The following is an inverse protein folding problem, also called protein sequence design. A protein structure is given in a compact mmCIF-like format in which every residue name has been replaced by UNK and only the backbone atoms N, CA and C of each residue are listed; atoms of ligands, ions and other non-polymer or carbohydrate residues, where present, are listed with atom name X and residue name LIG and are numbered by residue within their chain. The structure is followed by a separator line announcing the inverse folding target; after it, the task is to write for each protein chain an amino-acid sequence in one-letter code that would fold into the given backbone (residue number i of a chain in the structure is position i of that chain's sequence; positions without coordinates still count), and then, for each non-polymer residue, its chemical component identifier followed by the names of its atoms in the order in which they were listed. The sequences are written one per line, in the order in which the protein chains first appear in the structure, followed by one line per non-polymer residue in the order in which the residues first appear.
data_IF_205804704216
#
_entry.id   IF_205804704216
#
_cell.length_a   1.000
_cell.length_b   1.000
_cell.length_c   1.000
_cell.angle_alpha   90.00
_cell.angle_beta   90.00
_cell.angle_gamma   90.00
#
_symmetry.space_group_name_H-M   'P 1'
#
loop_
_entity.id
_entity.type
_entity.pdbx_description
1 polymer ?
#
# COMPACT_ATOMS: atom_id res chain seq x y z
N UNK A 1 -17.72 5.73 -15.35
CA UNK A 1 -17.07 4.88 -15.90
C UNK A 1 -17.57 3.13 -15.40
N UNK A 2 -17.68 2.21 -16.45
CA UNK A 2 -17.86 0.85 -16.43
C UNK A 2 -17.60 0.16 -15.23
N UNK A 3 -18.27 -0.64 -14.59
CA UNK A 3 -17.73 -1.12 -13.51
C UNK A 3 -16.77 -2.35 -13.19
N UNK A 4 -17.68 -3.05 -14.99
CA UNK A 4 -16.75 -3.94 -15.52
C UNK A 4 -15.29 -3.52 -15.94
N UNK A 5 -15.34 -2.69 -16.36
CA UNK A 5 -13.37 -2.14 -16.92
C UNK A 5 -12.59 -2.40 -16.21
N UNK A 6 -12.54 -1.95 -14.51
CA UNK A 6 -11.75 -1.63 -13.25
C UNK A 6 -11.73 -3.16 -13.30
N UNK A 7 -12.33 -4.31 -13.01
CA UNK A 7 -12.19 -5.15 -12.38
C UNK A 7 -11.14 -5.59 -14.03
N UNK A 8 -11.20 -5.61 -14.97
CA UNK A 8 -10.63 -6.06 -16.24
C UNK A 8 -9.23 -5.69 -16.07
N UNK A 9 -9.26 -4.21 -15.69
CA UNK A 9 -7.86 -3.54 -16.15
C UNK A 9 -6.90 -4.36 -14.27
N UNK A 10 -7.86 -4.65 -13.37
CA UNK A 10 -6.68 -4.80 -12.35
C UNK A 10 -6.22 -6.31 -12.37
N UNK A 11 -6.59 -7.51 -13.05
CA UNK A 11 -6.26 -8.26 -13.40
C UNK A 11 -5.46 -8.14 -14.56
N UNK A 12 -5.29 -7.23 -15.51
CA UNK A 12 -4.37 -7.40 -16.09
C UNK A 12 -2.93 -6.93 -15.70
N UNK A 13 -3.29 -5.81 -14.69
CA UNK A 13 -2.14 -5.72 -14.16
C UNK A 13 -1.20 -6.52 -13.13
N UNK A 14 -2.15 -7.82 -12.52
CA UNK A 14 -1.47 -8.68 -12.07
C UNK A 14 -0.68 -9.70 -12.83
N UNK A 15 -0.96 -9.88 -13.98
CA UNK A 15 -0.30 -10.59 -15.16
C UNK A 15 0.78 -10.49 -16.03
N UNK A 16 0.67 -8.72 -15.93
CA UNK A 16 2.36 -8.01 -16.21
C UNK A 16 2.93 -7.77 -14.92
N UNK A 17 2.86 -7.97 -13.88
CA UNK A 17 3.38 -8.26 -12.56
C UNK A 17 3.91 -9.36 -12.19
N UNK A 18 3.25 -10.80 -12.42
CA UNK A 18 3.79 -11.88 -12.42
C UNK A 18 4.47 -12.22 -13.61
N UNK A 19 4.53 -12.24 -14.66
CA UNK A 19 5.30 -12.35 -15.94
C UNK A 19 6.35 -11.60 -16.06
N UNK A 20 6.56 -10.48 -15.72
CA UNK A 20 8.18 -9.80 -15.08
C UNK A 20 8.76 -10.39 -14.10
N UNK A 21 8.14 -10.95 -13.24
CA UNK A 21 8.83 -11.31 -12.07
C UNK A 21 9.71 -13.15 -12.05
N UNK A 22 8.96 -13.77 -13.43
CA UNK A 22 8.94 -15.00 -13.73
C UNK A 22 10.27 -15.33 -14.60
N UNK A 23 10.50 -13.71 -15.17
CA UNK A 23 11.55 -13.57 -16.52
C UNK A 23 13.17 -13.40 -15.59
N UNK A 24 12.97 -12.80 -13.95
CA UNK A 24 13.83 -12.88 -13.62
C UNK A 24 14.60 -13.94 -12.66
N UNK A 25 13.31 -14.95 -12.91
CA UNK A 25 13.61 -16.11 -11.53
C UNK A 25 13.95 -17.55 -12.67
N UNK A 26 14.31 -17.47 -13.94
CA UNK A 26 14.89 -18.43 -14.62
C UNK A 26 16.46 -18.82 -14.74
N UNK A 27 17.06 -18.07 -13.93
CA UNK A 27 18.71 -18.46 -13.73
C UNK A 27 18.75 -19.24 -12.53
N UNK A 28 18.14 -19.97 -11.64
CA UNK A 28 18.67 -20.93 -10.50
C UNK A 28 17.93 -22.43 -11.17
N UNK A 29 18.85 -23.09 -11.18
CA UNK A 29 18.83 -24.86 -11.56
C UNK A 29 18.27 -25.37 -10.01
N UNK A 30 17.17 -26.42 -10.39
CA UNK A 30 16.53 -27.21 -9.31
C UNK A 30 17.40 -27.90 -8.40
N UNK A 31 17.95 -27.32 -7.25
CA UNK A 31 18.51 -27.74 -5.90
C UNK A 31 17.62 -28.22 -5.06
N UNK A 32 17.09 -29.41 -5.26
CA UNK A 32 16.68 -30.31 -3.97
C UNK A 32 16.03 -29.18 -2.89
N UNK A 33 14.94 -28.69 -3.27
CA UNK A 33 14.26 -27.98 -2.13
C UNK A 33 13.41 -28.85 -1.08
N UNK A 34 14.67 -29.36 0.45
CA UNK A 34 13.90 -29.85 1.64
C UNK A 34 12.98 -28.61 2.02
N UNK A 35 11.73 -29.03 2.28
CA UNK A 35 10.87 -28.04 3.08
C UNK A 35 11.17 -27.78 4.11
N UNK A 36 11.42 -26.84 4.26
CA UNK A 36 11.37 -25.95 5.40
C UNK A 36 10.18 -25.02 5.83
N UNK A 37 9.27 -25.83 6.55
CA UNK A 37 8.57 -25.23 7.11
C UNK A 37 8.60 -24.64 8.00
N UNK A 38 8.57 -23.19 7.40
CA UNK A 38 8.81 -22.04 8.47
C UNK A 38 7.48 -22.01 9.24
N UNK A 39 7.42 -21.74 10.43
CA UNK A 39 7.01 -22.10 11.58
C UNK A 39 6.67 -19.86 11.78
N UNK A 40 6.83 -19.53 10.82
CA UNK A 40 5.97 -18.42 10.82
C UNK A 40 4.92 -17.99 10.45
N UNK A 41 3.93 -17.94 11.63
CA UNK A 41 2.40 -17.98 11.72
C UNK A 41 2.17 -16.31 11.55
N UNK A 42 2.49 -16.29 9.85
CA UNK A 42 2.43 -14.90 9.15
C UNK A 42 0.22 -15.28 9.07
N UNK A 43 -0.13 -13.71 9.32
CA UNK A 43 -1.37 -14.08 9.53
C UNK A 43 -1.53 -13.61 7.38
N UNK A 44 -2.19 -15.27 7.19
CA UNK A 44 -2.49 -15.13 6.14
C UNK A 44 -3.68 -14.39 5.41
N UNK A 45 -3.92 -13.76 4.22
CA UNK A 45 -4.45 -13.04 4.03
C UNK A 45 -5.91 -12.91 4.55
N UNK A 46 -6.27 -11.92 5.46
CA UNK A 46 -6.99 -11.70 6.38
C UNK A 46 -7.71 -10.68 5.84
N UNK A 47 -7.55 -9.71 4.41
CA UNK A 47 -8.28 -9.05 3.52
C UNK A 47 -9.80 -8.98 3.61
N UNK A 48 -10.28 -10.73 3.31
CA UNK A 48 -11.80 -10.55 2.97
C UNK A 48 -12.41 -10.79 4.53
N UNK A 49 -11.56 -11.18 5.33
CA UNK A 49 -12.23 -11.24 6.91
C UNK A 49 -12.29 -9.86 7.58
N UNK A 50 -11.47 -8.89 7.48
CA UNK A 50 -11.40 -7.71 7.79
C UNK A 50 -12.30 -6.75 6.98
N UNK A 51 -12.61 -7.60 5.60
CA UNK A 51 -13.79 -6.47 5.16
C UNK A 51 -14.89 -6.84 4.62
N UNK A 52 -15.83 -8.42 5.28
CA UNK A 52 -16.71 -9.14 6.16
C UNK A 52 -17.12 -8.19 7.26
N UNK A 53 -16.29 -8.00 8.46
CA UNK A 53 -16.05 -7.71 9.23
C UNK A 53 -16.73 -5.91 9.33
N UNK A 54 -16.02 -5.31 8.39
CA UNK A 54 -16.20 -4.23 8.24
C UNK A 54 -17.15 -3.35 7.05
N UNK A 55 -17.34 -4.18 6.59
CA UNK A 55 -18.90 -4.06 5.79
C UNK A 55 -19.97 -3.27 5.70
N UNK A 56 -20.85 -3.09 7.28
CA UNK A 56 -21.45 -2.35 8.08
C UNK A 56 -20.88 -0.62 8.09
N UNK A 57 -19.51 -0.28 7.97
CA UNK A 57 -18.88 1.02 7.63
C UNK A 57 -19.17 1.28 6.50
N UNK A 58 -19.78 0.38 5.14
CA UNK A 58 -19.83 1.07 4.00
C UNK A 58 -21.00 1.86 3.77
N UNK A 59 -20.38 3.07 3.10
CA UNK A 59 -21.58 4.16 2.87
C UNK A 59 -22.52 3.99 1.80
N UNK A 60 -23.61 4.19 2.02
CA UNK A 60 -24.71 3.32 1.04
C UNK A 60 -25.42 4.42 -0.19
N UNK A 61 -25.05 5.92 0.37
CA UNK A 61 -25.78 7.05 -0.11
C UNK A 61 -25.09 7.03 -1.70
N UNK A 62 -25.24 6.88 -2.73
CA UNK A 62 -24.87 6.95 -4.20
C UNK A 62 -24.44 8.36 -4.38
N UNK A 63 -24.77 9.26 -3.47
CA UNK A 63 -24.21 11.10 -4.29
C UNK A 63 -22.69 10.78 -3.24
N UNK A 64 -22.75 10.42 -2.18
CA UNK A 64 -21.71 10.30 -1.19
C UNK A 64 -20.43 9.09 -2.11
N UNK A 65 -20.54 8.08 -2.45
CA UNK A 65 -20.22 7.11 -3.00
C UNK A 65 -19.68 7.74 -4.22
N UNK A 66 -19.92 8.86 -5.10
CA UNK A 66 -19.91 9.28 -6.05
C UNK A 66 -18.24 10.20 -6.14
N UNK A 67 -19.11 11.49 -4.85
CA UNK A 67 -18.60 12.33 -4.61
C UNK A 67 -16.53 11.62 -4.14
N UNK A 68 -17.09 10.66 -3.00
CA UNK A 68 -15.32 10.03 -2.52
C UNK A 68 -14.84 9.12 -3.98
N UNK A 69 -15.50 8.69 -4.54
CA UNK A 69 -14.60 7.84 -5.57
C UNK A 69 -14.07 9.25 -6.76
N UNK A 70 -14.78 10.19 -6.81
CA UNK A 70 -13.77 11.60 -7.95
C UNK A 70 -12.73 11.84 -6.71
N UNK A 71 -12.69 11.75 -5.69
CA UNK A 71 -11.95 12.66 -5.10
C UNK A 71 -10.74 11.28 -4.72
N UNK A 72 -11.26 10.49 -4.19
CA UNK A 72 -10.10 9.06 -4.52
C UNK A 72 -9.51 9.20 -5.77
N UNK A 73 -10.11 9.12 -7.07
CA UNK A 73 -9.09 9.07 -7.95
C UNK A 73 -8.24 10.45 -8.81
N UNK A 74 -8.69 11.34 -7.42
CA UNK A 74 -7.73 12.72 -7.56
C UNK A 74 -6.66 12.33 -6.80
N UNK A 75 -6.80 11.99 -5.78
CA UNK A 75 -5.90 11.34 -4.49
C UNK A 75 -4.87 10.42 -4.96
N UNK A 76 -5.25 9.33 -5.74
CA UNK A 76 -4.67 8.39 -6.13
C UNK A 76 -3.42 8.74 -7.24
N UNK A 77 -3.96 9.92 -8.22
CA UNK A 77 -2.83 10.55 -9.17
C UNK A 77 -1.71 11.40 -8.58
N UNK A 78 -2.15 12.36 -7.64
CA UNK A 78 -0.79 13.00 -6.63
C UNK A 78 -0.46 11.91 -5.77
N UNK A 79 -1.02 10.84 -5.27
CA UNK A 79 -0.08 9.53 -4.96
C UNK A 79 0.72 9.12 -5.43
N UNK A 80 0.72 9.23 -6.78
CA UNK A 80 1.60 8.41 -7.84
C UNK A 80 2.91 9.44 -7.96
N UNK A 81 1.91 10.62 -8.11
CA UNK A 81 2.99 11.76 -8.92
C UNK A 81 4.03 11.49 -7.62
N UNK A 82 3.76 12.00 -6.38
CA UNK A 82 4.55 12.20 -5.46
C UNK A 82 5.75 10.63 -5.20
N UNK A 83 5.24 9.50 -5.28
CA UNK A 83 5.87 8.47 -4.77
C UNK A 83 7.02 8.31 -5.74
N UNK A 84 6.86 8.75 -7.10
CA UNK A 84 8.04 8.33 -8.32
C UNK A 84 8.78 9.63 -8.30
N UNK A 85 8.45 10.55 -8.01
CA UNK A 85 9.52 11.82 -7.81
C UNK A 85 10.04 12.25 -7.04
N UNK A 86 11.40 12.55 -7.16
CA UNK A 86 12.07 12.97 -6.08
C UNK A 86 12.55 14.42 -6.28
N UNK A 87 12.11 15.11 -7.45
CA UNK A 87 12.39 16.67 -7.02
C UNK A 87 11.71 17.43 -6.31
N UNK A 88 12.52 18.31 -5.21
CA UNK A 88 11.89 19.24 -4.78
C UNK A 88 11.52 18.61 -3.31
N UNK A 89 12.05 17.46 -2.97
CA UNK A 89 12.27 16.29 -1.69
C UNK A 89 13.46 16.81 -1.15
N UNK A 90 13.52 17.50 -0.22
CA UNK A 90 14.72 17.48 0.96
C UNK A 90 14.68 16.42 2.05
N UNK A 91 15.77 15.44 1.95
CA UNK A 91 16.05 14.79 3.18
C UNK A 91 16.11 15.41 4.41
N UNK A 92 15.19 15.25 5.32
CA UNK A 92 14.95 15.50 6.26
C UNK A 92 15.76 14.83 7.30
N UNK A 93 15.53 13.53 7.94
CA UNK A 93 15.75 12.61 9.11
C UNK A 93 16.58 11.29 8.22
N UNK A 94 17.26 10.69 8.86
CA UNK A 94 17.66 9.37 8.32
C UNK A 94 17.88 8.16 10.05
N UNK A 95 16.98 7.28 9.47
CA UNK A 95 17.19 6.20 10.81
C UNK A 95 18.04 5.27 10.59
N UNK A 96 18.83 5.01 10.77
CA UNK A 96 20.25 4.22 10.43
C UNK A 96 19.98 2.68 11.02
N UNK A 97 19.05 2.55 12.15
CA UNK A 97 18.57 1.07 12.42
C UNK A 97 17.90 0.66 11.75
N UNK A 98 16.64 1.04 11.48
CA UNK A 98 15.46 0.75 11.07
C UNK A 98 15.53 1.30 8.97
N UNK A 99 16.71 1.67 8.60
CA UNK A 99 16.73 2.06 6.97
C UNK A 99 15.99 2.71 6.60
N UNK A 100 15.26 3.60 7.78
CA UNK A 100 13.64 4.62 7.38
C UNK A 100 14.45 6.38 7.07
N UNK A 101 13.84 6.62 6.19
CA UNK A 101 14.17 7.99 5.13
C UNK A 101 13.13 8.95 5.11
N UNK A 102 13.31 9.84 5.60
CA UNK A 102 12.17 10.97 5.65
C UNK A 102 12.66 12.50 5.01
N UNK A 103 11.61 12.40 4.31
CA UNK A 103 11.82 13.78 2.77
C UNK A 103 10.61 14.71 3.26
N UNK A 104 10.58 15.99 3.16
CA UNK A 104 10.18 17.02 3.12
C UNK A 104 10.18 18.43 1.82
N UNK A 105 8.72 17.90 1.27
CA UNK A 105 8.73 19.19 -0.14
C UNK A 105 7.75 20.13 0.75
N UNK A 106 8.29 21.38 0.21
CA UNK A 106 7.36 22.33 0.42
C UNK A 106 5.83 22.94 -0.78
N UNK A 107 4.70 22.94 -0.20
CA UNK A 107 3.88 22.48 -2.11
C UNK A 107 3.21 24.05 -1.40
N UNK A 108 3.33 25.03 -1.99
CA UNK A 108 2.66 26.57 -1.56
C UNK A 108 3.61 27.02 -0.83
N UNK A 109 2.54 27.82 0.02
CA UNK A 109 3.23 28.94 1.02
C UNK A 109 3.01 27.80 2.60
N UNK A 110 2.29 27.15 2.78
CA UNK A 110 1.40 26.75 4.00
C UNK A 110 1.54 25.47 4.06
N UNK A 111 1.77 24.12 2.93
CA UNK A 111 1.80 22.80 3.08
C UNK A 111 2.99 22.61 2.94
N UNK A 112 3.30 21.53 3.63
CA UNK A 112 4.33 20.57 3.52
C UNK A 112 4.16 19.31 3.33
N UNK A 113 4.59 18.30 2.03
CA UNK A 113 3.76 17.17 1.67
C UNK A 113 5.52 16.18 2.12
N UNK A 114 5.25 15.59 2.91
CA UNK A 114 6.15 14.67 3.38
C UNK A 114 6.25 13.39 2.75
N UNK A 115 7.20 12.36 3.11
CA UNK A 115 7.33 11.24 2.30
C UNK A 115 8.11 10.76 3.20
N UNK A 116 8.26 9.20 3.25
CA UNK A 116 8.56 8.19 4.07
C UNK A 116 8.92 6.98 3.33
N UNK A 117 10.42 6.78 3.25
CA UNK A 117 10.88 5.35 2.50
C UNK A 117 10.82 4.20 3.62
N UNK A 118 10.57 3.63 4.16
CA UNK A 118 10.51 2.66 4.76
C UNK A 118 10.94 1.00 4.42
N UNK A 119 11.95 0.13 4.61
CA UNK A 119 12.28 -1.02 3.84
C UNK A 119 11.98 -2.09 5.15
N UNK A 120 11.16 -2.84 4.33
CA UNK A 120 10.57 -4.27 4.93
C UNK A 120 11.16 -5.22 4.66
N UNK A 121 12.29 -5.89 5.37
CA UNK A 121 12.96 -7.53 4.90
C UNK A 121 12.30 -8.29 4.87
N UNK A 122 11.29 -8.31 5.29
CA UNK A 122 10.75 -9.96 4.99
C UNK A 122 10.01 -9.99 3.63
N UNK A 123 10.29 -10.91 3.09
CA UNK A 123 9.49 -10.99 1.74
C UNK A 123 8.07 -11.74 1.83
N UNK A 124 7.70 -12.04 2.15
CA UNK A 124 6.34 -12.66 3.05
C UNK A 124 4.82 -11.53 3.44
N UNK A 125 5.88 -10.40 4.07
CA UNK A 125 4.76 -9.41 4.66
C UNK A 125 4.02 -8.07 3.98
N UNK A 126 4.11 -8.11 2.75
CA UNK A 126 3.45 -6.97 1.62
C UNK A 126 1.55 -6.92 1.97
N UNK A 127 1.29 -8.66 2.05
CA UNK A 127 -0.34 -8.69 2.36
C UNK A 127 -0.60 -8.22 3.70
N UNK A 128 -0.03 -8.56 4.81
CA UNK A 128 0.20 -8.36 5.97
C UNK A 128 0.36 -6.75 6.49
N UNK A 129 0.88 -5.94 5.97
CA UNK A 129 1.31 -4.30 6.18
C UNK A 129 0.00 -3.93 4.86
N UNK A 130 -0.76 -4.41 4.01
CA UNK A 130 -1.69 -3.93 3.63
C UNK A 130 -3.09 -4.07 4.54
N UNK A 131 -3.12 -5.06 4.98
CA UNK A 131 -4.16 -6.14 5.84
C UNK A 131 -4.20 -4.65 7.52
N UNK A 132 -3.12 -4.24 7.65
CA UNK A 132 -2.90 -3.32 9.03
C UNK A 132 -2.86 -1.92 8.57
N UNK A 133 -2.95 -1.95 7.75
CA UNK A 133 -3.15 0.02 6.70
C UNK A 133 -4.67 -0.08 6.48
N UNK A 134 -5.07 -0.94 6.13
CA UNK A 134 -6.58 -1.08 6.17
C UNK A 134 -7.52 -1.41 7.08
N UNK A 135 -6.87 -2.42 8.58
CA UNK A 135 -7.92 -2.02 9.48
C UNK A 135 -7.70 -1.23 10.32
N UNK A 136 -9.35 -0.56 10.05
CA UNK A 136 -9.89 0.80 11.36
C UNK A 136 -9.11 0.23 12.67
N UNK A 137 -9.84 -1.38 13.54
CA UNK A 137 -9.28 -1.58 14.69
C UNK A 137 -8.18 -1.45 15.18
N UNK A 138 -6.78 -1.92 13.73
CA UNK A 138 -5.25 -2.00 14.48
C UNK A 138 -4.93 -0.91 14.23
N UNK A 139 -3.87 -1.06 15.50
CA UNK A 139 -3.12 0.87 15.53
C UNK A 139 -2.21 0.51 14.37
N UNK A 140 -2.32 1.64 14.21
CA UNK A 140 -1.59 2.22 12.29
C UNK A 140 -0.70 2.43 12.83
N UNK A 141 0.65 1.36 12.42
CA UNK A 141 2.15 1.61 12.90
C UNK A 141 2.99 2.85 12.45
N UNK A 142 2.35 3.57 11.42
CA UNK A 142 2.88 4.84 10.01
C UNK A 142 2.51 6.10 11.10
N UNK A 143 1.07 6.08 11.59
CA UNK A 143 0.40 7.32 11.98
C UNK A 143 -0.07 6.79 13.19
N UNK A 144 0.61 7.21 14.20
CA UNK A 144 -0.12 7.08 16.13
C UNK A 144 -1.03 8.68 15.94
N UNK A 145 -1.32 9.35 15.15
CA UNK A 145 -1.85 10.33 15.29
C UNK A 145 -3.39 10.47 15.22
N UNK A 146 -4.07 10.97 16.01
CA UNK A 146 -5.61 10.84 15.71
C UNK A 146 -6.30 11.76 14.83
N UNK A 147 -6.42 11.37 13.37
CA UNK A 147 -7.25 12.14 12.69
C UNK A 147 -8.87 12.43 13.26
N UNK A 148 -9.18 13.67 13.79
CA UNK A 148 -10.46 13.63 13.79
C UNK A 148 -11.24 13.64 13.25
N UNK A 149 -12.00 12.66 12.73
CA UNK A 149 -12.84 12.55 11.81
C UNK A 149 -14.09 13.79 12.09
N UNK A 150 -14.60 14.30 11.11
CA UNK A 150 -15.44 15.32 11.15
C UNK A 150 -16.76 15.01 10.99
#
# INVERSE_FOLDING_TARGET
MNKFYIKNVFFLLSIFLYVNNKILATELSPGKVTKIKSKNHYPTDNSEEIYVKNKHLLCVNPEEIKNANELMDEAVTHLKYHATTIEGYELCVKYPNNNTLYYKKKHGSNTNIERTHFKIYNTGMYNGVISRLWDPDRPNFYNNGYVKSI
#
